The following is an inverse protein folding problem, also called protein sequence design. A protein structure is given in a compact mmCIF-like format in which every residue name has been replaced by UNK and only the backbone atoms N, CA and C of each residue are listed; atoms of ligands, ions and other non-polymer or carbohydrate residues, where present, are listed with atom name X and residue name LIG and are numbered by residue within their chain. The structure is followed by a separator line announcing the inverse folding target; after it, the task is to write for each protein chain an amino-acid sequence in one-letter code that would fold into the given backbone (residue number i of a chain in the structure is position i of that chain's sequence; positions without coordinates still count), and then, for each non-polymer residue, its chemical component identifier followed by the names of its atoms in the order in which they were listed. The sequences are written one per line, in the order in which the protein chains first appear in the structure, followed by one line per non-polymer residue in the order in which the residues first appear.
data_IF_469022609991
#
_entry.id   IF_469022609991
#
_cell.length_a   1.000
_cell.length_b   1.000
_cell.length_c   1.000
_cell.angle_alpha   90.00
_cell.angle_beta   90.00
_cell.angle_gamma   90.00
#
_symmetry.space_group_name_H-M   'P 1'
#
loop_
_entity.id
_entity.type
_entity.pdbx_description
1 polymer ?
#
# COMPACT_ATOMS: atom_id res chain seq x y z
N UNK A 1 29.86 51.47 8.36
CA UNK A 1 29.15 49.94 6.43
C UNK A 1 29.80 48.66 7.50
N UNK A 2 30.37 48.77 7.51
CA UNK A 2 30.49 47.15 8.06
C UNK A 2 29.84 46.30 8.55
N UNK A 3 29.11 46.80 10.04
CA UNK A 3 28.08 46.05 10.90
C UNK A 3 26.68 45.51 10.06
N UNK A 4 26.44 46.47 8.88
CA UNK A 4 25.26 46.54 8.36
C UNK A 4 24.92 45.29 7.26
N UNK A 5 26.64 45.42 7.03
CA UNK A 5 26.51 44.10 6.11
C UNK A 5 26.38 42.42 6.71
N UNK A 6 27.03 42.52 7.90
CA UNK A 6 27.10 40.89 8.95
C UNK A 6 25.54 40.83 9.31
N UNK A 7 25.31 41.87 9.48
CA UNK A 7 23.35 42.04 10.47
C UNK A 7 22.55 41.25 9.32
N UNK A 8 22.80 41.76 7.64
CA UNK A 8 21.77 41.15 6.52
C UNK A 8 22.44 39.76 6.47
N UNK A 9 23.61 39.31 6.40
CA UNK A 9 24.33 38.03 5.95
C UNK A 9 24.02 37.30 7.15
N UNK A 10 24.01 37.28 8.40
CA UNK A 10 23.08 36.46 9.59
C UNK A 10 21.68 36.43 9.43
N UNK A 11 20.90 37.03 9.01
CA UNK A 11 19.36 37.35 8.84
C UNK A 11 19.26 36.14 7.83
N UNK A 12 19.64 36.67 6.55
CA UNK A 12 19.77 35.69 5.60
C UNK A 12 19.86 34.00 5.76
N UNK A 13 20.79 33.77 6.31
CA UNK A 13 21.56 32.19 6.58
C UNK A 13 20.28 31.78 7.65
N UNK A 14 19.95 32.73 9.03
CA UNK A 14 18.67 32.36 9.65
C UNK A 14 17.34 31.96 9.31
N UNK A 15 17.10 32.69 7.75
CA UNK A 15 15.87 32.37 7.03
C UNK A 15 15.89 30.92 6.56
N UNK A 16 17.13 31.04 5.96
CA UNK A 16 17.41 29.40 5.03
C UNK A 16 17.38 27.97 6.08
N UNK A 17 17.66 28.24 6.80
CA UNK A 17 17.75 27.15 8.14
C UNK A 17 16.21 26.68 8.23
N UNK A 18 15.33 27.92 8.36
CA UNK A 18 14.11 26.97 9.10
C UNK A 18 13.10 26.80 8.10
N UNK A 19 13.34 27.46 6.75
CA UNK A 19 12.83 26.76 5.32
C UNK A 19 13.05 25.26 5.05
N UNK A 20 14.39 24.82 5.24
CA UNK A 20 14.83 23.67 5.58
C UNK A 20 14.50 22.42 6.14
N UNK A 21 13.40 22.78 7.27
CA UNK A 21 13.15 22.28 8.44
C UNK A 21 11.55 21.66 8.19
N UNK A 22 11.27 21.97 7.55
CA UNK A 22 9.50 21.57 6.61
C UNK A 22 9.41 20.49 5.93
N UNK A 23 10.05 19.48 6.08
CA UNK A 23 10.02 18.61 4.93
C UNK A 23 10.16 17.12 5.70
N UNK A 24 9.49 17.16 6.80
CA UNK A 24 9.11 15.87 7.32
C UNK A 24 7.52 14.82 6.96
N UNK A 25 7.87 14.88 5.94
CA UNK A 25 6.24 13.83 5.56
C UNK A 25 6.61 12.82 6.24
N UNK A 26 5.25 12.61 7.38
CA UNK A 26 5.67 11.32 8.01
C UNK A 26 5.10 9.62 7.42
N UNK A 27 6.90 9.57 7.53
CA UNK A 27 7.24 8.23 6.71
C UNK A 27 6.44 7.24 7.82
N UNK A 28 5.04 7.16 8.30
CA UNK A 28 4.19 6.57 8.92
C UNK A 28 3.93 5.11 7.36
N UNK A 29 4.11 3.98 8.09
CA UNK A 29 4.26 2.78 6.63
C UNK A 29 2.45 3.18 6.79
N UNK A 30 1.51 3.14 5.38
CA UNK A 30 0.36 3.80 5.59
C UNK A 30 -0.40 2.13 5.67
N UNK A 31 -1.39 1.97 6.94
CA UNK A 31 -1.91 1.11 7.41
C UNK A 31 -2.75 0.83 6.37
N UNK A 32 -2.81 -0.54 5.81
CA UNK A 32 -3.69 -0.76 5.03
C UNK A 32 -4.94 -1.30 5.20
N UNK A 33 -6.13 -0.69 4.59
CA UNK A 33 -7.40 -1.03 4.65
C UNK A 33 -7.62 -2.77 4.34
N UNK A 34 -8.16 -3.54 5.19
CA UNK A 34 -8.24 -4.96 5.10
C UNK A 34 -9.78 -5.25 4.51
N UNK A 35 -9.83 -5.65 3.40
CA UNK A 35 -11.21 -6.43 3.33
C UNK A 35 -11.63 -7.75 2.95
N UNK A 36 -11.84 -8.51 4.03
CA UNK A 36 -12.09 -10.12 3.94
C UNK A 36 -13.24 -10.25 3.36
N UNK A 37 -13.01 -11.17 2.09
CA UNK A 37 -14.66 -12.30 1.31
C UNK A 37 -14.35 -13.63 1.56
N UNK A 38 -15.24 -14.10 2.35
CA UNK A 38 -15.52 -15.35 2.22
C UNK A 38 -16.74 -15.64 1.75
N UNK A 39 -17.09 -16.90 1.34
CA UNK A 39 -17.91 -17.46 0.56
C UNK A 39 -18.07 -19.18 0.24
N UNK A 40 -19.11 -19.25 0.96
CA UNK A 40 -19.30 -20.92 1.06
C UNK A 40 -19.72 -21.79 0.27
N UNK A 41 -19.37 -23.31 0.62
CA UNK A 41 -19.12 -24.39 -0.22
C UNK A 41 -17.95 -24.15 -1.62
N UNK A 42 -17.28 -23.70 -1.92
CA UNK A 42 -16.39 -23.11 -2.83
C UNK A 42 -15.31 -23.85 -2.95
N UNK A 43 -14.75 -24.94 -3.60
CA UNK A 43 -13.57 -25.57 -4.14
C UNK A 43 -12.55 -24.56 -5.35
N UNK A 44 -11.68 -25.48 -5.50
CA UNK A 44 -11.13 -25.30 -6.94
C UNK A 44 -11.64 -24.79 -8.20
N UNK A 45 -13.09 -24.70 -8.00
CA UNK A 45 -13.79 -24.64 -8.71
C UNK A 45 -14.13 -23.08 -9.59
N UNK A 46 -12.85 -22.55 -10.05
CA UNK A 46 -13.19 -21.29 -10.69
C UNK A 46 -12.01 -21.22 -11.66
N UNK A 47 -12.25 -20.27 -12.62
CA UNK A 47 -11.29 -20.19 -13.86
C UNK A 47 -10.14 -19.86 -13.72
N UNK A 48 -9.55 -18.96 -12.26
CA UNK A 48 -7.83 -19.19 -11.90
C UNK A 48 -7.27 -20.19 -10.97
N UNK A 49 -8.50 -21.03 -10.75
CA UNK A 49 -8.00 -22.80 -10.45
C UNK A 49 -7.56 -23.50 -11.77
N UNK A 50 -8.04 -23.16 -13.07
CA UNK A 50 -7.91 -23.95 -14.36
C UNK A 50 -8.88 -24.23 -14.44
N UNK A 51 -10.35 -24.19 -13.96
CA UNK A 51 -11.38 -25.09 -14.29
C UNK A 51 -12.21 -23.82 -15.53
N UNK A 52 -12.27 -24.73 -16.74
CA UNK A 52 -12.77 -24.38 -18.27
C UNK A 52 -14.66 -24.43 -18.28
N UNK A 53 -15.23 -24.47 -16.98
CA UNK A 53 -16.34 -24.48 -17.34
C UNK A 53 -16.98 -23.37 -16.09
N UNK A 54 -16.14 -22.80 -15.48
CA UNK A 54 -16.43 -22.06 -14.58
C UNK A 54 -16.03 -20.45 -15.20
N UNK A 55 -16.96 -19.11 -15.30
CA UNK A 55 -17.37 -18.35 -15.65
C UNK A 55 -17.24 -17.24 -14.24
N UNK A 56 -15.73 -17.02 -14.44
CA UNK A 56 -15.16 -15.84 -12.99
C UNK A 56 -14.40 -14.89 -13.21
N UNK A 57 -15.08 -13.93 -14.02
CA UNK A 57 -13.90 -13.21 -14.36
C UNK A 57 -13.62 -12.30 -13.17
N UNK A 58 -14.31 -11.91 -12.76
CA UNK A 58 -13.95 -11.02 -11.64
C UNK A 58 -12.93 -11.54 -10.20
N UNK A 59 -13.33 -12.82 -9.64
CA UNK A 59 -12.25 -13.78 -9.20
C UNK A 59 -10.92 -13.82 -9.95
N UNK A 60 -10.81 -14.02 -11.51
CA UNK A 60 -9.79 -14.17 -12.21
C UNK A 60 -8.89 -13.45 -12.24
N UNK A 61 -9.75 -12.04 -12.27
CA UNK A 61 -8.87 -10.40 -12.27
C UNK A 61 -8.34 -10.29 -11.22
N UNK A 62 -8.90 -10.80 -9.96
CA UNK A 62 -8.46 -10.37 -8.72
C UNK A 62 -7.06 -11.21 -8.25
N UNK A 63 -6.83 -12.49 -8.99
CA UNK A 63 -6.34 -13.54 -8.91
C UNK A 63 -4.83 -13.02 -9.51
N UNK A 64 -5.03 -12.40 -10.98
CA UNK A 64 -4.17 -12.23 -11.88
C UNK A 64 -3.38 -10.85 -10.96
N UNK A 65 -3.90 -10.19 -10.14
CA UNK A 65 -3.06 -9.04 -9.38
C UNK A 65 -2.87 -9.39 -8.13
N UNK A 66 -2.99 -10.26 -7.33
CA UNK A 66 -2.51 -11.07 -5.90
C UNK A 66 -1.66 -12.30 -5.99
N UNK A 67 -2.08 -12.89 -5.17
CA UNK A 67 -1.38 -14.14 -4.86
C UNK A 67 -2.60 -15.70 -5.21
N UNK A 68 -2.30 -16.75 -5.46
CA UNK A 68 -3.23 -17.76 -5.05
C UNK A 68 -2.65 -18.99 -4.44
N UNK A 69 -3.56 -19.25 -3.03
CA UNK A 69 -2.99 -20.37 -2.66
C UNK A 69 -2.97 -21.56 -3.08
N UNK A 70 -2.29 -22.45 -4.32
CA UNK A 70 -2.87 -23.94 -4.71
C UNK A 70 -3.01 -24.61 -3.47
N UNK A 71 -2.91 -24.24 -2.13
CA UNK A 71 -2.49 -25.43 -1.25
C UNK A 71 -3.41 -24.77 0.44
N UNK A 72 -4.47 -24.19 0.14
CA UNK A 72 -5.60 -24.14 1.41
C UNK A 72 -6.88 -25.02 1.73
N UNK A 73 -6.95 -25.41 3.10
CA UNK A 73 -7.91 -26.16 3.46
C UNK A 73 -8.28 -26.14 4.61
N UNK A 74 -9.75 -26.50 4.56
CA UNK A 74 -10.61 -26.07 5.73
C UNK A 74 -10.04 -27.10 6.84
N UNK A 75 -9.74 -26.62 8.43
CA UNK A 75 -9.50 -27.79 9.11
C UNK A 75 -10.89 -28.48 9.27
N UNK A 76 -12.26 -28.18 9.35
CA UNK A 76 -13.45 -28.54 9.72
C UNK A 76 -14.21 -28.39 8.38
N UNK A 77 -14.17 -29.25 7.23
CA UNK A 77 -15.61 -29.13 6.29
C UNK A 77 -16.72 -29.59 7.54
N UNK A 78 -17.92 -28.60 7.27
CA UNK A 78 -19.36 -29.42 8.08
C UNK A 78 -20.44 -28.75 6.85
#
# INVERSE_FOLDING_TARGET
MKSWLSIFLTSFTAFATVFASVSHAADSPEQPNILWITSEDNGPHLGCYGDQYADTPNLDRLASRGMIYLHAWSNAPV
#
